data_IF_291753648602
#
_entry.id   IF_291753648602
#
_cell.length_a   1.000
_cell.length_b   1.000
_cell.length_c   1.000
_cell.angle_alpha   90.00
_cell.angle_beta   90.00
_cell.angle_gamma   90.00
#
_symmetry.space_group_name_H-M   'P 1'
#
loop_
_entity.id
_entity.type
_entity.pdbx_description
1 polymer ?
#
# COMPACT_ATOMS: atom_id res chain seq x y z
N UNK A 1 -15.69 6.38 -5.67
CA UNK A 1 -14.61 5.40 -5.90
C UNK A 1 -15.02 4.23 -4.93
N UNK A 2 -15.91 3.15 -4.86
CA UNK A 2 -16.39 1.96 -4.22
C UNK A 2 -14.39 1.05 -3.88
N UNK A 3 -14.05 0.98 -5.24
CA UNK A 3 -12.62 0.15 -4.76
C UNK A 3 -11.34 1.05 -5.64
N UNK A 4 -10.42 1.04 -4.87
CA UNK A 4 -9.22 1.53 -5.34
C UNK A 4 -8.72 0.66 -5.89
N UNK A 5 -8.00 0.79 -7.85
CA UNK A 5 -6.83 -0.30 -8.19
C UNK A 5 -5.46 -0.04 -7.35
N UNK A 6 -4.60 -0.55 -7.67
CA UNK A 6 -3.13 -1.04 -7.30
C UNK A 6 -2.76 0.25 -8.01
N UNK A 7 -2.94 0.87 -9.47
CA UNK A 7 -2.28 2.20 -9.89
C UNK A 7 -2.93 3.33 -9.27
N UNK A 8 -3.82 3.48 -8.93
CA UNK A 8 -4.91 4.23 -7.78
C UNK A 8 -4.15 4.56 -6.80
N UNK A 9 -3.16 3.50 -6.02
CA UNK A 9 -2.72 3.57 -4.85
C UNK A 9 -1.23 4.53 -4.97
N UNK A 10 -1.28 3.65 -6.24
CA UNK A 10 0.54 4.13 -6.34
C UNK A 10 0.93 5.80 -6.71
N UNK A 11 -0.48 6.41 -7.19
CA UNK A 11 -0.27 7.30 -7.32
C UNK A 11 -0.99 8.35 -6.60
N UNK A 12 -1.54 8.00 -5.40
CA UNK A 12 -1.45 8.19 -3.98
C UNK A 12 -0.27 8.87 -3.16
N UNK A 13 0.41 7.41 -3.57
CA UNK A 13 1.71 7.62 -2.40
C UNK A 13 3.02 8.04 -3.54
N UNK A 14 2.67 8.15 -4.65
CA UNK A 14 3.28 9.45 -5.49
C UNK A 14 2.60 11.31 -5.11
N UNK A 15 1.32 11.32 -4.93
CA UNK A 15 1.49 12.62 -5.48
C UNK A 15 1.22 13.19 -3.63
N UNK A 16 1.38 12.68 -2.59
CA UNK A 16 1.60 12.76 -1.29
C UNK A 16 3.00 12.02 -0.28
N UNK A 17 3.90 12.76 -0.59
CA UNK A 17 4.87 11.98 0.09
C UNK A 17 5.40 12.14 1.28
N UNK A 18 4.73 13.73 1.72
CA UNK A 18 5.23 14.20 3.03
C UNK A 18 3.71 13.21 4.17
N UNK A 19 2.74 12.67 3.18
CA UNK A 19 1.52 11.87 4.32
C UNK A 19 1.95 10.21 4.17
N UNK A 20 3.24 10.23 3.57
CA UNK A 20 3.22 8.64 3.29
C UNK A 20 3.42 7.62 4.82
N UNK A 21 3.67 8.68 5.77
CA UNK A 21 3.68 8.07 7.21
C UNK A 21 2.21 7.76 7.85
N UNK A 22 1.45 8.04 7.19
CA UNK A 22 -0.26 8.07 7.52
C UNK A 22 -0.54 7.32 6.81
N UNK A 23 -0.26 6.58 5.97
CA UNK A 23 -0.86 6.04 4.43
C UNK A 23 -0.65 4.52 5.07
N UNK A 24 -1.24 3.52 4.92
CA UNK A 24 -1.16 2.23 4.85
C UNK A 24 -1.82 1.16 3.87
N UNK A 25 -1.54 0.15 3.16
CA UNK A 25 -1.90 -0.27 1.95
C UNK A 25 -2.23 -1.99 3.00
N UNK A 26 -4.12 -2.23 2.62
CA UNK A 26 -3.84 -3.79 3.05
C UNK A 26 -4.64 -4.81 1.80
N UNK A 27 -4.56 -5.63 1.95
CA UNK A 27 -5.20 -6.47 0.99
C UNK A 27 -6.92 -6.97 1.53
N UNK A 28 -7.48 -6.68 0.37
CA UNK A 28 -8.98 -6.83 0.67
C UNK A 28 -9.34 -7.89 1.07
N UNK A 29 -8.66 -9.47 1.29
CA UNK A 29 -8.89 -10.60 1.47
C UNK A 29 -10.01 -11.20 2.14
N UNK A 30 -11.52 -11.65 1.01
CA UNK A 30 -12.70 -12.15 1.79
C UNK A 30 -13.62 -10.77 1.55
N UNK A 31 -13.31 -10.02 1.46
CA UNK A 31 -14.80 -8.67 1.20
C UNK A 31 -14.76 -8.61 -0.72
N UNK A 32 -15.80 -9.26 -0.92
CA UNK A 32 -16.87 -8.83 -2.53
C UNK A 32 -15.85 -9.14 -3.37
N UNK A 33 -15.72 -10.73 -3.73
CA UNK A 33 -15.88 -10.96 -5.09
C UNK A 33 -14.87 -10.64 -6.37
N UNK A 34 -13.90 -9.95 -6.22
CA UNK A 34 -12.82 -9.64 -6.58
C UNK A 34 -11.30 -9.39 -6.43
N UNK A 35 -11.05 -10.74 -6.95
CA UNK A 35 -9.31 -11.33 -6.39
C UNK A 35 -8.30 -9.82 -7.46
N UNK A 36 -8.79 -9.02 -7.90
CA UNK A 36 -7.77 -7.98 -8.35
C UNK A 36 -6.72 -7.24 -7.49
N UNK A 37 -7.83 -6.84 -6.52
CA UNK A 37 -6.46 -5.84 -5.72
C UNK A 37 -6.05 -6.75 -4.67
N UNK A 38 -5.09 -6.56 -4.66
CA UNK A 38 -4.13 -7.36 -3.85
C UNK A 38 -2.51 -6.56 -3.53
N UNK A 39 -2.33 -7.14 -2.25
CA UNK A 39 -1.21 -6.18 -1.61
C UNK A 39 -0.37 -6.65 -2.76
N UNK A 40 0.11 -7.88 -3.46
CA UNK A 40 1.54 -7.97 -4.40
C UNK A 40 1.19 -7.17 -5.51
N UNK A 41 -0.02 -7.13 -6.13
CA UNK A 41 -0.04 -6.21 -7.30
C UNK A 41 0.38 -4.74 -7.04
N UNK A 42 0.02 -4.49 -6.01
CA UNK A 42 0.11 -3.10 -5.69
C UNK A 42 1.89 -2.72 -5.37
N UNK A 43 2.05 -3.61 -4.85
CA UNK A 43 4.09 -3.30 -5.00
C UNK A 43 4.40 -3.85 -6.09
N UNK A 44 3.59 -4.43 -7.59
CA UNK A 44 4.29 -4.05 -8.64
C UNK A 44 4.06 -3.00 -9.17
N UNK A 45 2.69 -2.42 -9.27
CA UNK A 45 2.53 -1.42 -10.18
C UNK A 45 3.25 -0.13 -8.87
N UNK A 46 3.28 0.14 -8.14
CA UNK A 46 4.23 0.93 -7.36
C UNK A 46 6.11 1.06 -8.19
N UNK A 47 6.10 -0.17 -7.74
CA UNK A 47 7.73 -0.48 -8.28
C UNK A 47 7.59 -0.18 -10.14
N UNK A 48 6.77 -0.41 -10.75
CA UNK A 48 6.48 0.08 -12.23
C UNK A 48 6.37 1.75 -11.91
N UNK A 49 5.72 2.56 -11.31
CA UNK A 49 5.36 4.01 -11.24
C UNK A 49 7.20 4.19 -10.72
N UNK A 50 8.14 3.85 -10.42
CA UNK A 50 9.45 4.34 -9.90
C UNK A 50 9.19 4.69 -8.24
N UNK A 51 8.82 4.29 -7.48
CA UNK A 51 9.20 4.58 -5.99
C UNK A 51 10.60 3.18 -5.81
N UNK A 52 10.87 3.58 -4.75
CA UNK A 52 12.40 3.24 -3.99
C UNK A 52 11.04 2.20 -3.27
N UNK A 53 12.48 1.05 -2.78
CA UNK A 53 12.16 0.08 -1.89
C UNK A 53 11.52 0.53 -0.98
N UNK A 54 12.41 1.79 -0.01
CA UNK A 54 11.89 2.26 0.79
C UNK A 54 10.43 2.46 1.36
N UNK A 55 10.25 3.78 0.43
CA UNK A 55 9.05 4.28 0.20
C UNK A 55 7.69 3.45 0.21
N UNK A 56 8.16 1.91 -0.31
CA UNK A 56 6.94 1.25 -0.64
C UNK A 56 6.82 0.29 0.87
N UNK A 57 7.83 -0.34 1.50
CA UNK A 57 8.05 -0.58 2.47
C UNK A 57 7.26 0.51 3.90
N UNK A 58 7.61 1.26 3.27
CA UNK A 58 6.80 2.26 4.68
C UNK A 58 5.95 1.77 4.48
N UNK A 59 4.99 2.26 3.99
CA UNK A 59 3.43 2.10 3.37
C UNK A 59 2.83 0.58 3.47
N UNK A 60 3.32 -0.52 3.27
CA UNK A 60 2.83 -1.82 3.13
C UNK A 60 3.72 -2.71 4.03
N UNK A 61 4.82 -2.04 5.39
CA UNK A 61 4.98 -2.67 6.35
C UNK A 61 4.94 -1.90 7.71
N UNK A 62 6.19 -0.71 7.27
CA UNK A 62 6.44 0.11 8.72
C UNK A 62 5.39 0.57 9.33
N UNK A 63 4.74 0.67 8.42
CA UNK A 63 3.06 1.98 9.05
C UNK A 63 2.30 1.04 9.72
N UNK A 64 1.86 -0.07 9.10
CA UNK A 64 0.89 -0.96 9.39
C UNK A 64 1.34 -1.98 11.12
N UNK A 65 2.97 -1.89 11.11
CA UNK A 65 3.77 -2.71 11.67
C UNK A 65 3.81 -1.41 13.44
N UNK A 66 3.81 -0.06 12.79
CA UNK A 66 3.96 1.02 14.17
C UNK A 66 2.65 1.33 14.38
N UNK A 67 1.75 1.15 13.64
CA UNK A 67 0.12 1.64 13.53
C UNK A 67 -0.23 -0.07 14.69
N UNK A 68 -0.62 -1.00 14.31
CA UNK A 68 -1.06 -2.04 15.47
C UNK A 68 0.10 -2.49 16.12
N UNK A 69 1.42 -1.52 16.59
CA UNK A 69 2.33 -1.64 17.61
C UNK A 69 2.45 -3.28 17.73
N UNK A 70 2.93 -4.00 16.42
CA UNK A 70 2.99 -5.48 16.21
C UNK A 70 4.65 -6.01 16.93
N UNK A 71 4.65 -6.99 17.75
CA UNK A 71 5.69 -7.33 18.31
C UNK A 71 6.85 -8.11 17.65
N UNK A 72 7.08 -7.49 16.44
CA UNK A 72 7.70 -8.00 15.45
C UNK A 72 9.60 -7.22 15.76
N UNK A 73 10.46 -7.87 15.60
CA UNK A 73 11.70 -7.55 15.09
C UNK A 73 12.05 -6.83 14.40
#
# INVERSE_FOLDING_TARGET
>A
YDKLRPDDVAEIVIRYPDKRDKLMVSSMLGTSGGSYFSLPRTVLAMRMAGLKRGEIKQITWENPKRFYNLPLD
#
